data_IF_908794602561
#
_entry.id   IF_908794602561
#
_cell.length_a   1.000
_cell.length_b   1.000
_cell.length_c   1.000
_cell.angle_alpha   90.00
_cell.angle_beta   90.00
_cell.angle_gamma   90.00
#
_symmetry.space_group_name_H-M   'P 1'
#
loop_
_entity.id
_entity.type
_entity.pdbx_description
1 polymer ?
#
# COMPACT_ATOMS: atom_id res chain seq x y z
N UNK A 1 -18.22 0.86 -8.48
CA UNK A 1 -18.04 2.40 -7.95
C UNK A 1 -18.03 1.73 -6.35
N UNK A 2 -17.24 2.82 -5.73
CA UNK A 2 -17.40 3.38 -4.44
C UNK A 2 -16.35 2.36 -3.54
N UNK A 3 -15.41 0.99 -4.10
CA UNK A 3 -14.57 0.37 -3.44
C UNK A 3 -13.72 1.25 -2.57
N UNK A 4 -12.83 1.94 -3.33
CA UNK A 4 -12.03 2.96 -2.85
C UNK A 4 -12.23 3.66 -2.01
N UNK A 5 -13.42 4.31 -2.07
CA UNK A 5 -13.93 5.16 -0.60
C UNK A 5 -14.48 4.69 0.30
N UNK A 6 -14.69 3.79 0.50
CA UNK A 6 -14.87 2.87 1.85
C UNK A 6 -13.68 2.69 2.30
N UNK A 7 -12.76 1.91 1.48
CA UNK A 7 -11.39 1.66 1.98
C UNK A 7 -10.91 2.81 2.58
N UNK A 8 -10.52 3.86 2.32
CA UNK A 8 -10.15 5.43 3.03
C UNK A 8 -10.79 5.33 3.72
N UNK A 9 -12.36 5.71 3.87
CA UNK A 9 -12.97 6.18 5.44
C UNK A 9 -12.68 4.84 6.12
N UNK A 10 -12.60 3.80 5.76
CA UNK A 10 -12.11 2.59 6.90
C UNK A 10 -11.27 2.88 7.74
N UNK A 11 -9.96 3.14 7.03
CA UNK A 11 -8.36 3.51 6.83
C UNK A 11 -8.34 5.01 7.85
N UNK A 12 -9.05 5.60 7.86
CA UNK A 12 -9.55 6.94 8.53
C UNK A 12 -10.41 6.49 9.88
N UNK A 13 -11.38 5.89 9.98
CA UNK A 13 -12.12 5.24 10.77
C UNK A 13 -11.30 4.21 11.89
N UNK A 14 -10.52 3.57 11.16
CA UNK A 14 -9.69 2.54 12.19
C UNK A 14 -8.28 3.49 12.64
N UNK A 15 -8.13 4.33 12.24
CA UNK A 15 -6.72 5.04 12.54
C UNK A 15 -5.46 4.36 13.42
N UNK A 16 -5.09 3.23 12.23
CA UNK A 16 -3.87 2.66 12.29
C UNK A 16 -3.51 2.44 11.10
N UNK A 17 -2.34 1.78 11.00
CA UNK A 17 -1.57 1.82 9.80
C UNK A 17 -2.14 1.23 9.02
N UNK A 18 -2.11 1.23 7.39
CA UNK A 18 -3.31 0.58 6.90
C UNK A 18 -2.27 0.12 5.40
N UNK A 19 -2.39 -1.25 4.87
CA UNK A 19 -1.82 -2.03 4.12
C UNK A 19 -3.05 -1.94 2.82
N UNK A 20 -1.90 -1.55 1.52
CA UNK A 20 -3.18 -1.48 0.50
C UNK A 20 -2.60 -2.42 -0.96
N UNK A 21 -3.29 -3.11 -1.58
CA UNK A 21 -2.83 -4.42 -1.96
C UNK A 21 -3.66 -4.57 -3.61
N UNK A 22 -2.68 -3.94 -4.36
CA UNK A 22 -3.25 -3.79 -5.58
C UNK A 22 -2.91 -4.90 -6.70
N UNK A 23 -3.53 -4.90 -7.82
CA UNK A 23 -2.72 -5.80 -9.20
C UNK A 23 -1.30 -5.27 -9.87
N UNK A 24 -1.87 -4.19 -10.26
CA UNK A 24 -1.02 -3.18 -10.70
C UNK A 24 -0.60 -2.08 -10.30
N UNK A 25 0.60 -1.27 -10.76
CA UNK A 25 0.87 0.17 -10.88
C UNK A 25 0.21 1.22 -10.48
N UNK A 26 -0.71 1.38 -11.82
CA UNK A 26 -1.70 1.84 -11.87
C UNK A 26 -2.73 2.00 -10.67
N UNK A 27 -3.01 0.24 -10.04
CA UNK A 27 -3.78 0.12 -9.33
C UNK A 27 -3.82 1.15 -8.17
N UNK A 28 -1.88 1.31 -8.02
CA UNK A 28 -1.42 2.13 -6.42
C UNK A 28 -1.52 3.48 -6.89
N UNK A 29 -1.10 4.00 -8.11
CA UNK A 29 -1.52 5.58 -8.42
C UNK A 29 -3.10 5.93 -8.34
N UNK A 30 -3.80 5.35 -8.67
CA UNK A 30 -5.10 5.03 -8.34
C UNK A 30 -6.09 5.40 -6.86
N UNK A 31 -4.91 4.44 -5.68
CA UNK A 31 -5.21 4.28 -4.58
C UNK A 31 -5.13 5.74 -4.05
N UNK A 32 -3.39 5.65 -4.33
CA UNK A 32 -3.18 7.26 -3.47
C UNK A 32 -3.84 8.52 -3.84
N UNK A 33 -4.43 8.33 -5.37
CA UNK A 33 -5.11 9.42 -5.36
C UNK A 33 -6.58 9.64 -4.57
N UNK A 34 -7.01 8.48 -4.43
CA UNK A 34 -8.28 8.12 -3.28
C UNK A 34 -7.94 8.77 -1.99
N UNK A 35 -6.77 7.88 -1.65
CA UNK A 35 -6.17 8.94 -0.30
C UNK A 35 -5.99 10.16 -0.50
N UNK A 36 -5.48 10.93 -1.39
CA UNK A 36 -5.37 12.30 -1.02
C UNK A 36 -6.66 12.61 -0.97
N UNK A 37 -7.21 12.65 -2.01
CA UNK A 37 -8.65 13.24 -2.48
C UNK A 37 -9.75 13.11 -1.50
N UNK A 38 -9.88 12.01 -0.51
CA UNK A 38 -11.04 11.82 0.28
C UNK A 38 -10.47 11.55 1.83
N UNK A 39 -9.25 11.82 2.05
CA UNK A 39 -8.71 12.07 3.62
C UNK A 39 -7.31 13.67 3.11
N UNK A 40 -7.30 13.68 4.72
CA UNK A 40 -5.99 14.93 4.87
C UNK A 40 -4.96 14.06 4.57
N UNK A 41 -4.43 13.15 4.55
CA UNK A 41 -3.20 12.50 4.94
C UNK A 41 -2.34 13.24 3.59
N UNK A 42 -1.01 13.67 4.66
CA UNK A 42 0.23 14.12 4.04
C UNK A 42 0.92 13.19 2.71
N UNK A 43 1.67 13.87 1.27
CA UNK A 43 1.81 12.90 0.63
C UNK A 43 3.06 12.11 1.44
N UNK A 44 3.58 12.54 2.23
CA UNK A 44 4.94 11.80 2.86
C UNK A 44 4.22 10.94 3.76
N UNK A 45 3.22 11.05 4.04
CA UNK A 45 2.46 9.74 5.07
C UNK A 45 2.22 7.98 4.37
N UNK A 46 2.22 8.56 2.96
CA UNK A 46 1.77 7.43 2.06
C UNK A 46 3.09 7.28 1.57
N UNK A 47 3.49 5.55 1.57
CA UNK A 47 4.34 5.56 0.89
C UNK A 47 3.64 4.39 -0.12
N UNK A 48 4.21 4.16 -1.74
CA UNK A 48 3.87 3.31 -2.83
C UNK A 48 5.34 2.48 -2.46
N UNK A 49 5.48 1.10 -2.84
CA UNK A 49 5.93 0.21 -3.17
C UNK A 49 5.51 -0.76 -4.32
N UNK A 50 6.05 0.04 -5.39
CA UNK A 50 5.89 -1.19 -6.38
C UNK A 50 7.13 -1.51 -7.01
N UNK A 51 7.49 -1.91 -8.50
CA UNK A 51 8.94 -2.10 -8.88
C UNK A 51 9.34 -0.91 -9.50
N UNK A 52 9.30 0.09 -10.12
CA UNK A 52 8.90 1.44 -10.38
C UNK A 52 9.55 2.52 -9.12
N UNK A 53 8.75 2.16 -8.18
CA UNK A 53 8.68 3.73 -6.74
C UNK A 53 8.55 2.88 -5.94
N UNK A 54 9.89 2.93 -5.14
CA UNK A 54 10.45 2.37 -3.85
C UNK A 54 11.05 3.74 -2.63
N UNK A 55 9.63 4.65 -2.36
CA UNK A 55 9.31 5.26 -1.46
C UNK A 55 9.74 4.85 -0.48
N UNK A 56 10.66 5.50 0.48
CA UNK A 56 11.17 5.35 1.90
C UNK A 56 10.32 5.12 2.96
N UNK A 57 10.59 3.97 3.82
CA UNK A 57 9.23 3.61 4.38
C UNK A 57 9.22 4.29 6.08
N UNK A 58 10.10 5.64 6.30
CA UNK A 58 10.25 6.11 7.38
C UNK A 58 9.25 7.00 8.01
N UNK A 59 8.09 6.20 8.91
CA UNK A 59 7.04 7.14 9.17
C UNK A 59 5.56 7.08 8.25
N UNK A 60 5.66 6.32 7.35
CA UNK A 60 4.39 5.80 6.74
C UNK A 60 3.50 5.47 7.44
N UNK A 61 2.33 5.99 7.39
CA UNK A 61 1.24 5.26 8.31
C UNK A 61 0.28 4.67 7.13
N UNK A 62 0.25 4.84 5.36
CA UNK A 62 -0.21 3.86 4.77
C UNK A 62 0.56 3.79 3.53
N UNK A 63 0.87 2.43 3.49
CA UNK A 63 1.80 1.61 2.19
C UNK A 63 0.05 1.13 1.24
N UNK A 64 0.92 1.66 0.20
CA UNK A 64 0.24 1.00 -1.30
C UNK A 64 1.50 -0.19 -1.68
N UNK A 65 1.43 -1.03 -2.39
CA UNK A 65 2.12 -2.09 -2.92
C UNK A 65 1.22 -3.14 -3.67
N UNK A 66 1.65 -3.68 -4.98
CA UNK A 66 1.03 -4.67 -5.73
C UNK A 66 1.38 -6.16 -5.04
N UNK A 67 0.89 -7.07 -5.16
CA UNK A 67 1.02 -8.45 -4.77
C UNK A 67 1.90 -9.24 -5.48
N UNK A 68 2.61 -8.33 -6.61
CA UNK A 68 3.60 -8.80 -7.35
C UNK A 68 4.93 -8.62 -6.80
N UNK A 69 4.92 -7.21 -5.74
CA UNK A 69 6.02 -7.14 -4.93
C UNK A 69 5.91 -7.89 -3.35
N UNK A 70 5.24 -8.94 -3.18
CA UNK A 70 5.01 -9.21 -2.19
C UNK A 70 5.38 -10.29 -2.57
N UNK A 71 4.79 -11.35 -3.26
CA UNK A 71 4.79 -12.96 -3.97
C UNK A 71 6.38 -12.87 -4.09
N UNK A 72 6.98 -12.27 -4.80
CA UNK A 72 8.25 -12.21 -6.12
C UNK A 72 8.97 -12.44 -4.93
N UNK A 73 9.67 -13.96 -4.99
CA UNK A 73 10.97 -14.10 -3.82
C UNK A 73 12.13 -14.18 -4.75
N UNK A 74 12.19 -13.70 -5.93
CA UNK A 74 13.32 -13.73 -6.88
C UNK A 74 14.37 -12.63 -6.26
N UNK A 75 15.13 -12.39 -6.58
CA UNK A 75 16.34 -11.26 -6.34
C UNK A 75 16.14 -10.01 -6.34
N UNK A 76 15.61 -9.94 -5.41
CA UNK A 76 15.32 -7.83 -4.63
C UNK A 76 16.34 -7.86 -4.73
N UNK A 77 16.48 -6.17 -5.49
CA UNK A 77 17.70 -5.12 -4.95
C UNK A 77 18.00 -4.66 -3.28
N UNK A 78 18.78 -4.51 -2.93
CA UNK A 78 19.16 -4.40 -1.37
C UNK A 78 17.74 -3.38 -1.01
N UNK A 79 17.49 -2.52 -1.71
CA UNK A 79 16.63 -1.22 -1.04
C UNK A 79 14.77 -2.19 -0.87
N UNK A 80 14.89 -3.16 -1.98
CA UNK A 80 13.75 -3.74 -1.82
C UNK A 80 13.27 -4.61 -0.91
N UNK A 81 14.69 -5.68 -0.82
CA UNK A 81 14.38 -6.11 0.96
C UNK A 81 14.49 -5.67 1.84
N UNK A 82 14.94 -4.47 2.30
CA UNK A 82 14.86 -3.41 3.39
C UNK A 82 13.30 -3.27 3.35
N UNK A 83 12.53 -2.90 2.86
CA UNK A 83 11.24 -1.99 2.33
C UNK A 83 10.10 -3.43 3.21
N UNK A 84 10.73 -4.92 2.71
CA UNK A 84 9.82 -5.56 2.56
C UNK A 84 9.75 -6.06 3.77
N UNK A 85 11.27 -6.33 4.57
CA UNK A 85 11.37 -6.71 5.95
C UNK A 85 10.90 -5.25 6.77
N UNK A 86 10.67 -4.21 6.12
CA UNK A 86 10.31 -3.30 6.76
C UNK A 86 8.72 -3.58 7.52
N UNK A 87 8.43 -3.62 6.02
CA UNK A 87 7.02 -4.31 5.80
C UNK A 87 6.35 -5.41 6.57
N UNK A 88 7.15 -6.33 6.72
CA UNK A 88 6.97 -7.37 7.90
C UNK A 88 6.71 -7.11 9.38
N UNK A 89 8.01 -6.14 9.54
CA UNK A 89 8.07 -5.86 11.34
C UNK A 89 7.19 -5.24 11.92
N UNK A 90 6.39 -4.40 10.74
CA UNK A 90 5.37 -3.64 11.43
C UNK A 90 4.30 -4.46 11.39
N UNK A 91 3.42 -4.23 12.70
CA UNK A 91 1.51 -4.53 12.22
C UNK A 91 1.00 -3.50 11.82
N UNK A 92 0.32 -4.02 10.62
CA UNK A 92 -0.69 -3.69 10.52
C UNK A 92 -2.16 -3.58 10.73
N UNK A 93 -2.82 -2.58 10.80
CA UNK A 93 -3.88 -2.45 11.70
C UNK A 93 -5.18 -2.55 10.68
N UNK A 94 -5.01 -2.38 9.53
CA UNK A 94 -6.05 -2.45 8.27
C UNK A 94 -5.28 -3.00 7.07
N UNK A 95 -6.22 -4.06 6.62
CA UNK A 95 -5.17 -4.68 5.20
C UNK A 95 -6.48 -4.54 3.99
N UNK A 96 -6.42 -3.77 2.96
CA UNK A 96 -6.76 -3.88 1.80
C UNK A 96 -6.41 -4.46 0.55
N UNK A 97 -7.23 -5.47 0.41
CA UNK A 97 -6.73 -6.18 -0.58
C UNK A 97 -8.04 -6.08 -2.02
N UNK A 98 -7.07 -5.40 -3.11
CA UNK A 98 -8.10 -4.96 -3.95
C UNK A 98 -7.94 -6.27 -5.10
N UNK A 99 -9.24 -6.04 -5.91
CA UNK A 99 -9.23 -7.66 -6.73
C UNK A 99 -8.78 -8.56 -6.60
N UNK A 100 -9.43 -8.82 -5.41
CA UNK A 100 -9.52 -10.33 -4.99
C UNK A 100 -9.72 -11.99 -5.27
N UNK A 101 -10.44 -11.86 -6.78
CA UNK A 101 -10.85 -12.21 -7.39
C UNK A 101 -9.85 -12.75 -8.04
N UNK A 102 -8.80 -12.19 -8.50
CA UNK A 102 -7.34 -12.12 -9.29
C UNK A 102 -6.12 -13.29 -8.28
N UNK A 103 -6.67 -13.65 -6.52
CA UNK A 103 -5.79 -14.79 -6.47
C UNK A 103 -5.73 -16.08 -6.39
N UNK A 104 -4.95 -16.51 -6.79
CA UNK A 104 -5.26 -17.94 -6.57
C UNK A 104 -5.54 -18.68 -5.38
#
# INVERSE_FOLDING_TARGET
AGKSLVGVTAACTVRKRCLVLGNSSVSVEQWKAQFKMWSTIDDSQICRFTSDAKDKPIGCSVAISTYSMLGHTTKRSWEAERVMEWMKSQEWGLIILDEVHTIP
#
